data_IF_934484792523
#
_entry.id   IF_934484792523
#
_cell.length_a   1.000
_cell.length_b   1.000
_cell.length_c   1.000
_cell.angle_alpha   90.00
_cell.angle_beta   90.00
_cell.angle_gamma   90.00
#
_symmetry.space_group_name_H-M   'P 1'
#
loop_
_entity.id
_entity.type
_entity.pdbx_description
1 polymer ?
#
# COMPACT_ATOMS: atom_id res chain seq x y z
N UNK A 1 -14.31 6.40 -13.63
CA UNK A 1 -14.00 4.45 -13.77
C UNK A 1 -12.47 4.94 -13.84
N UNK A 2 -11.32 4.97 -12.69
CA UNK A 2 -9.94 4.50 -12.49
C UNK A 2 -9.60 3.29 -12.88
N UNK A 3 -8.47 3.63 -13.72
CA UNK A 3 -7.47 2.44 -14.37
C UNK A 3 -7.06 1.79 -12.82
N UNK A 4 -7.21 0.86 -12.51
CA UNK A 4 -7.16 -0.06 -11.59
C UNK A 4 -5.94 -0.20 -11.41
N UNK A 5 -5.12 -0.10 -12.26
CA UNK A 5 -3.90 -0.54 -12.90
C UNK A 5 -2.45 0.23 -12.45
N UNK A 6 -3.04 1.47 -12.90
CA UNK A 6 -2.42 2.83 -12.58
C UNK A 6 -2.57 3.20 -10.84
N UNK A 7 -3.59 2.96 -10.30
CA UNK A 7 -3.92 3.38 -9.00
C UNK A 7 -3.15 1.65 -8.26
N UNK A 8 -3.08 0.43 -8.67
CA UNK A 8 -2.27 -0.10 -7.85
C UNK A 8 -0.55 0.05 -8.12
N UNK A 9 0.07 0.84 -9.18
CA UNK A 9 1.15 0.77 -9.84
C UNK A 9 1.38 1.64 -8.42
N UNK A 10 0.39 3.29 -8.82
CA UNK A 10 0.67 4.25 -7.44
C UNK A 10 0.76 3.84 -6.24
N UNK A 11 0.15 3.40 -6.00
CA UNK A 11 0.01 2.27 -4.71
C UNK A 11 1.64 1.98 -3.87
N UNK A 12 1.52 1.56 -4.65
CA UNK A 12 3.35 0.46 -4.60
C UNK A 12 4.19 0.98 -4.70
N UNK A 13 4.26 2.25 -5.27
CA UNK A 13 5.27 3.16 -5.63
C UNK A 13 5.48 3.97 -4.67
N UNK A 14 4.14 4.59 -3.66
CA UNK A 14 4.03 5.23 -2.41
C UNK A 14 4.79 4.32 -1.53
N UNK A 15 4.60 2.73 -1.25
CA UNK A 15 4.47 2.04 -0.50
C UNK A 15 6.29 1.89 -0.66
N UNK A 16 7.47 2.17 -1.77
CA UNK A 16 8.56 1.83 -1.71
C UNK A 16 8.76 1.26 -2.60
N UNK A 17 7.92 0.52 -3.35
CA UNK A 17 8.28 -0.71 -4.47
C UNK A 17 8.89 0.19 -5.84
N UNK A 18 9.72 -0.42 -6.57
CA UNK A 18 9.62 -0.52 -7.92
C UNK A 18 8.67 -1.33 -8.72
N UNK A 19 8.16 -0.68 -9.74
CA UNK A 19 7.30 -1.13 -10.46
C UNK A 19 6.98 -0.83 -11.99
N UNK A 20 6.57 -1.94 -12.61
CA UNK A 20 6.61 -2.01 -13.95
C UNK A 20 5.37 -2.73 -14.85
N UNK A 21 5.40 -2.36 -16.02
CA UNK A 21 3.92 -3.20 -16.74
C UNK A 21 4.91 -4.25 -18.01
N UNK A 22 3.68 -5.36 -17.44
CA UNK A 22 4.02 -6.42 -18.86
C UNK A 22 2.99 -6.68 -19.49
N UNK A 23 2.91 -6.63 -20.96
CA UNK A 23 1.76 -6.98 -21.07
C UNK A 23 1.82 -8.55 -21.97
N UNK A 24 0.95 -9.41 -21.33
CA UNK A 24 0.84 -10.79 -21.60
C UNK A 24 -0.62 -10.64 -22.74
N UNK A 25 -1.23 -11.93 -23.42
CA UNK A 25 -2.05 -12.01 -24.31
C UNK A 25 -2.99 -12.17 -23.31
N UNK A 26 -3.13 -11.98 -22.31
CA UNK A 26 -4.40 -12.03 -21.62
C UNK A 26 -4.50 -10.92 -20.68
N UNK A 27 -4.29 -9.70 -21.07
CA UNK A 27 -3.95 -8.35 -20.34
C UNK A 27 -2.90 -7.80 -19.49
N UNK A 28 -3.25 -6.72 -19.17
CA UNK A 28 -1.97 -6.05 -18.48
C UNK A 28 -1.71 -6.61 -17.32
N UNK A 29 -0.30 -7.04 -16.66
CA UNK A 29 0.09 -7.30 -15.40
C UNK A 29 1.48 -6.02 -14.75
N UNK A 30 0.72 -5.55 -13.69
CA UNK A 30 1.77 -4.82 -12.81
C UNK A 30 2.81 -5.72 -12.29
N UNK A 31 3.98 -5.52 -12.20
CA UNK A 31 5.11 -6.18 -11.47
C UNK A 31 5.26 -5.07 -10.36
N UNK A 32 5.79 -5.81 -9.27
CA UNK A 32 6.19 -5.33 -7.90
C UNK A 32 7.19 -5.91 -7.62
N UNK A 33 8.26 -4.30 -7.06
CA UNK A 33 9.33 -5.38 -6.38
C UNK A 33 9.92 -4.39 -5.19
N UNK A 34 10.85 -4.77 -3.97
CA UNK A 34 11.08 -4.09 -3.25
C UNK A 34 12.20 -4.31 -2.66
N UNK A 35 12.61 -4.43 -1.72
CA UNK A 35 14.62 -5.08 -1.05
C UNK A 35 13.69 -6.85 -0.84
N UNK A 36 12.84 -6.85 -0.06
CA UNK A 36 12.32 -7.96 0.69
C UNK A 36 11.15 -9.01 0.00
N UNK A 37 10.23 -8.49 -1.01
CA UNK A 37 9.64 -8.96 -1.35
C UNK A 37 9.34 -8.29 -2.87
N UNK A 38 8.86 -9.28 -3.81
CA UNK A 38 8.60 -9.04 -5.39
C UNK A 38 6.89 -9.91 -6.01
N UNK A 39 6.40 -9.44 -6.68
CA UNK A 39 5.44 -10.32 -7.12
C UNK A 39 4.41 -9.74 -8.27
N UNK A 40 3.51 -10.03 -8.79
CA UNK A 40 2.46 -9.71 -10.09
C UNK A 40 1.02 -9.57 -9.37
N UNK A 41 0.57 -8.55 -10.29
CA UNK A 41 -0.84 -7.99 -9.85
C UNK A 41 -1.56 -8.45 -11.59
N UNK A 42 -1.98 -8.98 -11.18
CA UNK A 42 -3.56 -9.92 -12.54
C UNK A 42 -4.69 -8.95 -11.86
N UNK A 43 -5.21 -8.33 -13.51
CA UNK A 43 -6.59 -7.80 -13.65
C UNK A 43 -7.77 -8.72 -14.09
N UNK A 44 -8.72 -8.29 -13.95
CA UNK A 44 -9.54 -9.52 -14.53
C UNK A 44 -10.68 -8.99 -14.67
N UNK A 45 -11.59 -9.03 -16.10
CA UNK A 45 -12.51 -8.00 -15.86
C UNK A 45 -13.86 -8.18 -15.59
N UNK A 46 -14.00 -9.58 -14.85
CA UNK A 46 -15.47 -10.08 -14.02
C UNK A 46 -14.76 -11.36 -12.78
N UNK A 47 -15.85 -12.03 -12.47
CA UNK A 47 -14.94 -12.63 -11.26
C UNK A 47 -15.17 -13.96 -11.59
N UNK A 48 -16.12 -14.47 -13.01
CA UNK A 48 -15.85 -16.03 -13.40
C UNK A 48 -14.98 -16.22 -14.39
N UNK A 49 -14.30 -14.64 -14.73
CA UNK A 49 -12.89 -14.71 -15.87
C UNK A 49 -12.07 -15.13 -14.86
N UNK A 50 -12.02 -14.53 -13.17
CA UNK A 50 -11.12 -14.36 -12.15
C UNK A 50 -11.14 -16.01 -12.38
N UNK A 51 -12.32 -16.65 -11.79
CA UNK A 51 -12.34 -18.10 -11.23
C UNK A 51 -12.05 -18.92 -12.12
N UNK A 52 -11.85 -18.50 -13.69
CA UNK A 52 -12.08 -19.47 -14.94
C UNK A 52 -10.26 -19.60 -15.43
N UNK A 53 -9.82 -18.55 -14.93
CA UNK A 53 -8.34 -18.66 -15.90
C UNK A 53 -6.99 -17.76 -15.00
N UNK A 54 -7.39 -17.50 -13.20
CA UNK A 54 -6.29 -17.16 -12.06
C UNK A 54 -5.25 -18.39 -12.60
N UNK A 55 -5.22 -19.33 -12.53
CA UNK A 55 -4.20 -20.69 -12.43
C UNK A 55 -3.51 -20.66 -13.93
N UNK A 56 -3.97 -20.54 -14.75
CA UNK A 56 -3.35 -20.93 -16.20
C UNK A 56 -2.65 -19.33 -16.03
N UNK A 57 -3.38 -17.99 -16.07
CA UNK A 57 -2.79 -16.93 -16.13
C UNK A 57 -1.30 -17.21 -15.42
N UNK A 58 -1.19 -17.45 -13.83
CA UNK A 58 -0.13 -17.59 -13.02
C UNK A 58 0.85 -18.46 -13.13
N UNK A 59 0.35 -19.59 -14.06
CA UNK A 59 1.61 -20.45 -14.58
C UNK A 59 2.44 -20.16 -15.64
N UNK A 60 1.98 -19.54 -16.73
CA UNK A 60 2.25 -18.67 -17.71
C UNK A 60 3.71 -17.77 -17.34
N UNK A 61 2.58 -16.88 -16.10
CA UNK A 61 3.91 -15.48 -16.17
C UNK A 61 4.96 -16.32 -15.23
N UNK A 62 4.85 -16.99 -14.54
CA UNK A 62 5.43 -17.69 -13.56
C UNK A 62 6.40 -18.02 -14.18
N UNK A 63 5.88 -19.04 -14.90
CA UNK A 63 7.16 -19.59 -15.75
C UNK A 63 8.13 -18.54 -17.04
N UNK A 64 7.39 -17.45 -17.17
CA UNK A 64 7.92 -16.83 -17.65
C UNK A 64 9.31 -15.95 -16.91
N UNK A 65 9.07 -15.65 -16.00
CA UNK A 65 9.90 -14.87 -15.14
C UNK A 65 10.54 -15.76 -14.32
N UNK A 66 10.40 -16.90 -14.33
CA UNK A 66 11.51 -18.16 -13.57
C UNK A 66 12.91 -17.90 -13.84
N UNK A 67 13.60 -17.80 -14.87
CA UNK A 67 14.80 -17.13 -14.65
C UNK A 67 15.11 -16.17 -13.76
N UNK A 68 15.11 -15.07 -13.41
CA UNK A 68 14.97 -14.33 -12.82
C UNK A 68 14.20 -14.13 -11.65
N UNK A 69 13.47 -15.10 -11.16
CA UNK A 69 13.40 -15.64 -10.02
C UNK A 69 14.03 -16.68 -9.30
N UNK A 70 14.89 -17.25 -10.02
CA UNK A 70 16.08 -18.13 -9.70
C UNK A 70 16.93 -17.12 -9.28
N UNK A 71 17.27 -16.32 -9.84
CA UNK A 71 18.65 -15.11 -9.84
C UNK A 71 18.38 -14.55 -7.93
N UNK A 72 16.99 -13.92 -7.69
CA UNK A 72 16.88 -12.89 -6.27
C UNK A 72 16.97 -13.99 -5.08
N UNK A 73 17.00 -15.42 -5.29
CA UNK A 73 17.11 -16.16 -4.18
C UNK A 73 16.61 -16.55 -3.09
N UNK A 74 17.06 -15.83 -1.83
CA UNK A 74 15.97 -16.22 -0.66
C UNK A 74 14.42 -15.08 -0.64
N UNK A 75 14.66 -14.18 -1.62
CA UNK A 75 13.64 -13.08 -1.82
C UNK A 75 12.42 -13.77 -2.67
N UNK A 76 12.41 -14.61 -3.50
CA UNK A 76 11.99 -15.89 -4.53
C UNK A 76 10.83 -16.45 -3.82
N UNK A 77 11.18 -17.00 -2.26
CA UNK A 77 10.22 -17.57 -1.23
C UNK A 77 9.20 -16.15 -0.96
N UNK A 78 9.24 -15.07 -1.45
CA UNK A 78 8.31 -14.24 -0.72
C UNK A 78 7.78 -13.42 -2.09
N UNK A 79 7.55 -14.13 -3.04
CA UNK A 79 6.86 -14.02 -4.30
C UNK A 79 5.44 -13.76 -3.90
N UNK A 80 4.51 -13.05 -4.32
CA UNK A 80 2.66 -13.16 -5.02
C UNK A 80 2.48 -13.01 -5.85
N UNK A 81 1.22 -13.91 -6.08
CA UNK A 81 0.41 -13.55 -7.04
C UNK A 81 -1.13 -12.59 -6.71
N UNK A 82 -1.30 -11.50 -7.09
CA UNK A 82 -2.33 -10.62 -6.72
C UNK A 82 -3.16 -10.55 -7.58
N UNK A 83 -4.54 -10.68 -7.78
CA UNK A 83 -5.79 -11.18 -8.68
C UNK A 83 -6.58 -10.24 -8.25
N UNK A 84 -7.02 -9.32 -8.91
CA UNK A 84 -8.23 -8.05 -8.97
C UNK A 84 -9.32 -8.33 -9.75
N UNK A 85 -10.37 -7.63 -9.39
CA UNK A 85 -10.97 -7.37 -10.42
C UNK A 85 -12.33 -6.54 -9.86
N UNK A 86 -12.57 -5.42 -10.77
CA UNK A 86 -13.64 -4.38 -10.29
C UNK A 86 -15.36 -4.89 -9.88
N UNK A 87 -15.28 -6.36 -11.06
CA UNK A 87 -16.85 -6.59 -10.25
C UNK A 87 -16.83 -7.50 -9.07
N UNK A 88 -17.78 -7.77 -8.64
CA UNK A 88 -18.05 -7.97 -7.46
C UNK A 88 -19.32 -9.04 -7.33
N UNK A 89 -19.23 -10.20 -6.84
CA UNK A 89 -20.03 -11.12 -6.47
C UNK A 89 -20.06 -12.19 -5.47
N UNK A 90 -20.94 -11.39 -4.54
CA UNK A 90 -20.99 -11.35 -2.93
C UNK A 90 -20.84 -13.33 -3.00
N UNK A 91 -21.76 -13.92 -3.46
CA UNK A 91 -21.56 -15.58 -3.41
C UNK A 91 -20.32 -16.49 -3.95
N UNK A 92 -19.34 -15.45 -4.48
CA UNK A 92 -17.98 -16.11 -4.96
C UNK A 92 -17.22 -15.85 -3.93
N UNK A 93 -17.61 -15.30 -2.60
CA UNK A 93 -16.74 -15.50 -1.40
C UNK A 93 -15.79 -16.70 -0.90
N UNK A 94 -16.54 -18.09 -1.26
CA UNK A 94 -16.16 -18.90 -0.75
C UNK A 94 -14.92 -19.19 -1.55
N UNK A 95 -15.21 -19.11 -3.05
CA UNK A 95 -14.25 -19.84 -4.51
C UNK A 95 -13.45 -18.77 -4.48
N UNK A 96 -13.28 -17.93 -4.07
CA UNK A 96 -12.28 -16.30 -3.69
C UNK A 96 -11.11 -17.15 -2.91
N UNK A 97 -11.82 -17.43 -1.47
CA UNK A 97 -11.05 -17.82 -0.35
C UNK A 97 -9.93 -19.04 -0.50
N UNK A 98 -10.89 -20.38 -1.62
CA UNK A 98 -10.09 -21.27 -1.81
C UNK A 98 -8.95 -20.91 -2.85
N UNK A 99 -8.81 -20.05 -3.45
CA UNK A 99 -7.99 -19.35 -4.31
C UNK A 99 -6.94 -18.93 -3.36
N UNK A 100 -6.88 -18.17 -2.34
CA UNK A 100 -5.72 -17.83 -1.58
C UNK A 100 -5.28 -19.12 -0.64
N UNK A 101 -6.05 -19.77 -0.32
CA UNK A 101 -5.79 -21.20 0.08
C UNK A 101 -4.80 -21.88 -0.77
N UNK A 102 -4.74 -21.93 -2.07
CA UNK A 102 -3.79 -22.62 -2.91
C UNK A 102 -2.26 -21.99 -2.60
N UNK A 103 -1.63 -23.43 -2.15
CA UNK A 103 -0.20 -22.38 -2.21
C UNK A 103 0.91 -23.20 -3.69
N UNK A 104 0.58 -23.38 -3.84
CA UNK A 104 1.10 -23.76 -5.21
C UNK A 104 1.80 -22.04 -5.90
N UNK A 105 3.27 -22.46 -6.15
CA UNK A 105 4.02 -21.32 -7.07
C UNK A 105 4.23 -20.19 -6.18
N UNK A 106 3.03 -19.35 -5.47
CA UNK A 106 3.21 -18.16 -4.95
C UNK A 106 1.87 -18.54 -3.86
N UNK A 107 2.37 -17.15 -2.97
CA UNK A 107 1.21 -16.23 -1.59
C UNK A 107 0.73 -15.48 -3.07
N UNK A 108 -1.07 -16.18 -2.13
CA UNK A 108 -1.71 -15.29 -3.22
C UNK A 108 -2.87 -14.65 -2.55
N UNK A 109 -3.08 -13.31 -2.95
CA UNK A 109 -4.05 -12.32 -2.74
C UNK A 109 -5.48 -12.04 -3.55
N UNK A 110 -6.83 -12.54 -3.63
CA UNK A 110 -7.49 -12.43 -4.56
C UNK A 110 -8.75 -11.06 -3.82
N UNK A 111 -8.63 -9.92 -4.53
CA UNK A 111 -10.15 -9.22 -4.47
C UNK A 111 -10.76 -8.72 -5.32
N UNK A 112 -12.03 -8.83 -5.18
CA UNK A 112 -13.01 -8.47 -6.03
C UNK A 112 -14.04 -7.23 -5.69
N UNK A 113 -14.53 -6.49 -6.54
CA UNK A 113 -15.68 -4.91 -5.88
C UNK A 113 -14.86 -3.94 -5.99
N UNK A 114 -13.63 -3.90 -6.57
CA UNK A 114 -13.05 -2.91 -6.72
C UNK A 114 -12.81 -1.51 -7.12
N UNK A 115 -13.34 -0.67 -6.90
CA UNK A 115 -14.52 0.24 -7.62
C UNK A 115 -13.44 2.06 -7.39
N UNK A 116 -12.51 2.20 -6.38
CA UNK A 116 -11.77 3.30 -5.80
C UNK A 116 -10.56 3.49 -5.44
N UNK A 117 -9.50 4.24 -5.31
CA UNK A 117 -8.71 4.24 -4.49
C UNK A 117 -8.24 3.77 -3.24
N UNK A 118 -9.59 3.70 -2.10
CA UNK A 118 -9.56 3.31 -0.87
C UNK A 118 -9.57 1.63 -0.85
N UNK A 119 -10.14 1.05 -1.81
CA UNK A 119 -10.81 -0.29 -2.14
C UNK A 119 -9.47 -0.87 -2.60
N UNK A 120 -8.32 -0.60 -3.80
CA UNK A 120 -7.32 -0.52 -3.91
C UNK A 120 -6.47 -0.89 -3.19
N UNK A 121 -6.06 0.24 -2.11
CA UNK A 121 -5.24 0.38 -0.60
C UNK A 121 -5.34 -0.62 0.57
N UNK A 122 -6.99 -0.90 0.65
CA UNK A 122 -7.45 -2.20 1.63
C UNK A 122 -7.20 -3.48 0.93
N UNK A 123 -7.43 -3.98 -0.59
CA UNK A 123 -6.70 -4.94 -0.79
C UNK A 123 -5.24 -5.31 -1.07
N UNK A 124 -4.25 -4.60 -0.98
CA UNK A 124 -3.17 -4.18 -0.96
C UNK A 124 -2.21 -4.49 0.37
N UNK A 125 -3.46 -3.55 1.36
CA UNK A 125 -2.85 -3.38 2.91
C UNK A 125 -2.03 -4.75 3.43
N UNK A 126 -1.95 -6.37 2.94
CA UNK A 126 -1.00 -6.82 3.30
C UNK A 126 0.41 -7.04 3.00
N UNK A 127 0.68 -6.37 1.61
CA UNK A 127 1.73 -5.92 0.95
C UNK A 127 2.62 -4.52 1.48
N UNK A 128 1.33 -3.70 1.88
CA UNK A 128 1.83 -2.08 2.53
C UNK A 128 2.66 -2.71 3.77
N UNK A 129 3.95 -1.33 3.65
CA UNK A 129 4.38 -2.09 4.94
C UNK A 129 3.89 -0.76 6.05
N UNK A 130 3.77 -1.64 7.29
CA UNK A 130 2.72 -1.55 8.25
C UNK A 130 2.97 0.16 8.68
N UNK A 131 2.11 0.61 8.49
CA UNK A 131 2.12 2.47 8.29
C UNK A 131 1.60 2.31 9.95
N UNK A 132 2.54 2.73 10.78
CA UNK A 132 1.98 3.22 11.86
C UNK A 132 1.85 4.77 11.73
N UNK A 133 1.24 5.16 10.50
CA UNK A 133 0.75 6.60 10.64
C UNK A 133 -0.30 6.75 12.07
N UNK A 134 0.72 7.31 13.40
CA UNK A 134 -0.02 8.08 13.71
C UNK A 134 -0.79 9.38 13.09
N UNK A 135 -1.77 9.22 13.33
CA UNK A 135 -2.46 10.04 12.75
C UNK A 135 -2.49 11.06 13.94
N UNK A 136 -1.43 11.55 14.14
CA UNK A 136 -1.61 12.92 15.25
C UNK A 136 -2.72 13.70 13.75
N UNK A 137 -3.91 14.00 14.69
CA UNK A 137 -4.65 15.13 14.38
C UNK A 137 -4.12 16.27 15.09
N UNK A 138 -3.72 16.80 13.83
CA UNK A 138 -3.12 18.32 14.03
C UNK A 138 -3.67 19.02 15.01
N UNK A 139 -5.20 18.66 15.20
CA UNK A 139 -5.70 19.17 15.99
C UNK A 139 -4.81 19.50 17.89
N UNK A 140 -4.75 18.08 18.21
CA UNK A 140 -4.12 17.67 19.10
C UNK A 140 -3.00 18.14 19.47
N UNK A 141 -1.73 17.92 18.60
CA UNK A 141 -0.65 18.95 18.57
C UNK A 141 -0.60 19.71 19.40
N UNK A 142 -0.86 20.81 19.00
CA UNK A 142 -1.14 22.29 19.48
C UNK A 142 -1.32 22.52 20.97
N UNK A 143 -2.82 21.82 21.34
CA UNK A 143 -3.11 21.93 22.68
C UNK A 143 -2.29 20.97 23.43
N UNK A 144 -1.76 19.94 23.02
CA UNK A 144 -0.74 19.45 23.77
C UNK A 144 0.47 20.01 23.78
N UNK A 145 0.92 20.45 23.10
CA UNK A 145 2.08 21.31 22.69
C UNK A 145 2.01 22.56 24.47
N UNK A 146 0.96 23.23 24.08
CA UNK A 146 0.40 24.50 25.05
C UNK A 146 0.84 23.78 26.39
N UNK A 147 0.09 22.54 26.70
CA UNK A 147 -0.14 22.01 28.14
C UNK A 147 1.18 21.31 28.53
N UNK A 148 2.03 21.27 27.29
CA UNK A 148 3.60 20.70 28.04
C UNK A 148 4.29 22.16 28.26
N UNK A 149 4.14 23.24 27.67
CA UNK A 149 4.70 24.72 27.90
C UNK A 149 3.66 25.78 28.98
N UNK A 150 2.57 24.78 29.69
CA UNK A 150 2.10 25.61 30.95
C UNK A 150 2.55 26.12 32.07
N UNK A 151 4.29 25.74 31.72
CA UNK A 151 5.23 26.40 32.72
C UNK A 151 5.55 27.45 32.90
N UNK A 152 5.86 27.81 31.05
CA UNK A 152 6.44 29.38 30.24
C UNK A 152 5.33 29.88 30.35
N UNK A 153 5.67 31.29 30.29
CA UNK A 153 4.89 32.42 29.88
C UNK A 153 4.38 32.28 28.63
N UNK A 154 3.05 32.97 28.80
CA UNK A 154 1.99 32.71 27.94
C UNK A 154 2.48 33.57 26.52
N UNK A 155 3.32 34.29 26.78
CA UNK A 155 3.82 35.37 25.50
C UNK A 155 4.32 35.00 25.19
N UNK A 156 5.66 34.01 25.65
CA UNK A 156 6.56 33.16 24.76
C UNK A 156 5.93 32.10 23.97
N UNK A 157 5.12 31.57 24.67
CA UNK A 157 4.43 30.78 23.91
C UNK A 157 3.72 30.97 22.47
N UNK A 158 2.95 32.07 22.88
CA UNK A 158 1.78 32.84 21.78
C UNK A 158 3.01 33.63 20.99
N UNK A 159 4.08 33.31 21.01
CA UNK A 159 4.94 33.98 20.18
C UNK A 159 5.78 33.16 19.25
N UNK A 160 5.86 31.73 19.75
CA UNK A 160 6.33 30.94 19.50
C UNK A 160 5.30 30.08 18.37
N UNK A 161 3.85 30.00 18.69
CA UNK A 161 2.74 29.69 17.95
C UNK A 161 2.76 30.91 16.74
N UNK A 162 3.26 31.30 16.99
CA UNK A 162 2.72 32.95 15.68
C UNK A 162 4.13 32.77 14.95
N UNK A 163 5.04 32.22 15.07
CA UNK A 163 6.21 31.78 14.33
C UNK A 163 7.34 32.88 14.64
N UNK A 164 7.29 33.64 15.28
CA UNK A 164 8.60 34.34 15.72
C UNK A 164 9.57 34.16 15.62
N UNK A 165 10.93 34.56 15.64
CA UNK A 165 11.97 33.64 15.18
C UNK A 165 12.68 33.07 16.85
N UNK A 166 13.51 32.41 17.18
CA UNK A 166 14.10 31.71 18.12
C UNK A 166 14.71 32.55 18.92
N UNK A 167 15.31 34.02 18.49
CA UNK A 167 16.10 35.04 19.49
C UNK A 167 14.73 35.54 20.30
N UNK A 168 14.48 36.02 19.82
CA UNK A 168 12.73 36.70 20.01
C UNK A 168 11.85 35.87 21.32
N UNK A 169 11.73 34.70 20.91
CA UNK A 169 10.99 33.55 21.89
C UNK A 169 11.98 33.59 23.47
N UNK A 170 13.73 33.22 22.97
CA UNK A 170 14.14 32.91 23.76
C UNK A 170 13.87 34.73 24.97
N UNK A 171 14.06 35.81 24.44
CA UNK A 171 14.24 36.71 25.19
C UNK A 171 12.91 37.08 25.96
N UNK A 172 11.78 36.73 25.19
CA UNK A 172 10.60 36.72 26.37
C UNK A 172 10.47 35.79 27.61
N UNK A 173 11.25 35.08 27.16
CA UNK A 173 11.53 33.38 28.48
C UNK A 173 12.62 33.81 29.54
N UNK A 174 13.48 35.19 28.83
CA UNK A 174 14.93 35.59 29.66
C UNK A 174 13.49 36.71 30.68
N UNK A 175 13.08 37.73 29.92
CA UNK A 175 12.57 38.59 30.77
C UNK A 175 11.36 38.39 31.92
N UNK A 176 11.30 36.68 32.18
CA UNK A 176 10.41 36.13 33.39
C UNK A 176 11.08 35.22 34.34
N UNK A 177 12.17 36.01 34.53
CA UNK A 177 13.02 35.58 36.41
C UNK A 177 12.44 36.87 37.16
#
# INVERSE_FOLDING_TARGET
>A
MTDLSIEVARTFQDAGYDTWEVTSDRGKIVCFENVVLCGFVYFFDTVDELLGEWKEREERVIRRFSPSLRQIGEKAWNTYSVFLTADSNPSASWAIGAIEEDFQLTRKITRMGLTDSGSVKQALLPLLPLSSALELGLVDFEQRLKERLRNLPDTAVDALFRGADARRVADLLRGHK
#
